data_IF_631432924912
#
_entry.id   IF_631432924912
#
_cell.length_a   1.000
_cell.length_b   1.000
_cell.length_c   1.000
_cell.angle_alpha   90.00
_cell.angle_beta   90.00
_cell.angle_gamma   90.00
#
_symmetry.space_group_name_H-M   'P 1'
#
loop_
_entity.id
_entity.type
_entity.pdbx_description
1 polymer ?
#
# COMPACT_ATOMS: atom_id res chain seq x y z
N UNK A 1 -19.40 11.39 -14.50
CA UNK A 1 -18.32 10.75 -13.80
C UNK A 1 -17.35 10.03 -14.65
N UNK A 2 -15.85 9.95 -14.94
CA UNK A 2 -14.97 9.57 -15.93
C UNK A 2 -15.04 7.90 -15.86
N UNK A 3 -14.86 7.06 -16.19
CA UNK A 3 -14.39 5.31 -15.66
C UNK A 3 -13.20 5.20 -14.99
N UNK A 4 -12.09 5.91 -15.33
CA UNK A 4 -10.91 6.14 -14.11
C UNK A 4 -11.51 6.54 -12.90
N UNK A 5 -12.51 7.99 -12.54
CA UNK A 5 -12.60 8.12 -11.32
C UNK A 5 -14.34 6.95 -10.76
N UNK A 6 -14.41 6.35 -11.67
CA UNK A 6 -15.49 5.16 -10.93
C UNK A 6 -14.59 4.01 -10.82
N UNK A 7 -13.78 3.73 -11.20
CA UNK A 7 -12.78 2.48 -10.33
C UNK A 7 -11.92 3.05 -9.61
N UNK A 8 -11.41 4.50 -9.19
CA UNK A 8 -11.17 4.55 -8.06
C UNK A 8 -12.04 4.74 -6.79
N UNK A 9 -13.07 5.71 -7.02
CA UNK A 9 -14.27 5.36 -6.06
C UNK A 9 -15.03 4.06 -6.03
N UNK A 10 -14.89 2.86 -6.78
CA UNK A 10 -15.31 1.54 -6.37
C UNK A 10 -13.89 1.20 -5.70
N UNK A 11 -12.85 1.03 -5.37
CA UNK A 11 -11.61 0.91 -4.65
C UNK A 11 -12.27 1.42 -3.51
N UNK A 12 -11.96 2.86 -3.71
CA UNK A 12 -12.60 3.69 -1.69
C UNK A 12 -13.68 2.69 -1.69
N UNK A 13 -14.89 2.48 -1.89
CA UNK A 13 -15.90 1.43 -1.33
C UNK A 13 -15.13 -0.30 -0.98
N UNK A 14 -14.72 -0.72 -1.68
CA UNK A 14 -13.92 -1.83 -1.41
C UNK A 14 -12.88 -2.21 -0.22
N UNK A 15 -12.02 -0.66 0.00
CA UNK A 15 -11.40 -0.91 0.70
C UNK A 15 -11.94 -0.88 2.61
N UNK A 16 -13.14 -0.42 3.05
CA UNK A 16 -13.88 -1.07 4.27
C UNK A 16 -14.48 -2.12 4.13
N UNK A 17 -14.84 -2.76 2.74
CA UNK A 17 -15.31 -4.04 2.79
C UNK A 17 -14.03 -5.21 3.09
N UNK A 18 -13.27 -4.88 2.39
CA UNK A 18 -11.98 -5.87 2.30
C UNK A 18 -11.73 -6.08 4.35
N UNK A 19 -11.81 -4.88 4.80
CA UNK A 19 -11.30 -4.79 6.20
C UNK A 19 -12.13 -5.31 6.72
N UNK A 20 -13.88 -5.15 6.58
CA UNK A 20 -15.14 -5.96 7.41
C UNK A 20 -14.55 -7.47 6.81
N UNK A 21 -14.23 -8.27 5.55
CA UNK A 21 -14.35 -9.64 5.28
C UNK A 21 -12.94 -10.23 5.93
N UNK A 22 -12.05 -9.14 6.48
CA UNK A 22 -10.95 -9.62 7.07
C UNK A 22 -10.24 -9.79 8.41
N UNK A 23 -11.35 -9.12 9.28
CA UNK A 23 -11.85 -9.25 10.67
C UNK A 23 -13.01 -9.60 11.37
N UNK A 24 -14.34 -10.10 10.50
CA UNK A 24 -15.09 -10.54 10.72
C UNK A 24 -15.12 -11.93 10.70
N UNK A 25 -15.68 -12.80 11.19
CA UNK A 25 -15.41 -14.67 11.18
C UNK A 25 -16.80 -15.02 10.81
N UNK A 26 -16.62 -15.31 8.92
CA UNK A 26 -17.71 -16.25 8.70
C UNK A 26 -16.84 -17.25 7.70
N UNK A 27 -17.76 -18.24 7.81
CA UNK A 27 -16.70 -19.47 6.85
C UNK A 27 -16.04 -18.69 5.57
N UNK A 28 -15.07 -19.15 5.18
CA UNK A 28 -13.73 -18.80 3.93
C UNK A 28 -13.67 -16.76 4.20
N UNK A 29 -13.66 -16.43 5.56
CA UNK A 29 -13.71 -14.88 5.17
C UNK A 29 -12.00 -14.28 4.67
N UNK A 30 -11.10 -15.27 4.80
CA UNK A 30 -9.88 -14.76 4.55
C UNK A 30 -9.83 -14.72 2.79
N UNK A 31 -10.78 -15.98 2.11
CA UNK A 31 -10.94 -16.16 0.96
C UNK A 31 -11.44 -14.92 0.46
N UNK A 32 -12.46 -14.72 0.85
CA UNK A 32 -13.19 -12.70 0.09
C UNK A 32 -12.53 -12.37 0.49
N UNK A 33 -11.68 -11.76 1.64
CA UNK A 33 -11.10 -10.50 1.76
C UNK A 33 -9.79 -10.78 0.74
N UNK A 34 -9.11 -11.82 0.34
CA UNK A 34 -7.87 -12.24 -0.27
C UNK A 34 -8.56 -11.60 -1.98
N UNK A 35 -9.85 -11.96 -2.43
CA UNK A 35 -10.39 -11.52 -3.24
C UNK A 35 -10.94 -10.27 -3.88
N UNK A 36 -11.44 -9.77 -2.35
CA UNK A 36 -11.81 -8.15 -2.25
C UNK A 36 -10.05 -7.47 -2.61
N UNK A 37 -9.00 -7.80 -2.30
CA UNK A 37 -8.10 -6.89 -2.03
C UNK A 37 -7.27 -7.38 -3.65
N UNK A 38 -7.40 -8.36 -4.11
CA UNK A 38 -6.48 -8.84 -5.38
C UNK A 38 -7.57 -7.95 -6.36
N UNK A 39 -8.71 -8.19 -6.46
CA UNK A 39 -9.75 -7.27 -7.59
C UNK A 39 -9.58 -5.72 -7.28
N UNK A 40 -9.26 -4.80 -6.18
CA UNK A 40 -9.14 -3.94 -5.82
C UNK A 40 -7.80 -3.26 -6.12
N UNK A 41 -6.60 -4.22 -6.01
CA UNK A 41 -5.59 -3.75 -6.71
C UNK A 41 -5.15 -4.08 -7.99
N UNK A 42 -6.17 -4.96 -9.16
CA UNK A 42 -6.39 -4.95 -10.48
C UNK A 42 -6.96 -3.86 -11.14
N UNK A 43 -8.07 -3.52 -10.22
CA UNK A 43 -8.77 -2.01 -10.88
C UNK A 43 -7.41 -1.47 -10.64
N UNK A 44 -6.72 -0.69 -9.64
CA UNK A 44 -5.55 -0.08 -9.57
C UNK A 44 -4.70 0.23 -11.12
N UNK A 45 -4.22 -1.32 -11.87
CA UNK A 45 -3.24 -1.39 -12.77
C UNK A 45 -4.52 -1.09 -13.96
N UNK A 46 -5.29 -1.03 -14.14
CA UNK A 46 -5.93 -1.00 -15.02
C UNK A 46 -7.17 0.51 -15.42
N UNK A 47 -7.08 1.16 -14.45
CA UNK A 47 -7.27 2.07 -14.56
C UNK A 47 -6.61 3.38 -14.40
N UNK A 48 -5.48 2.77 -14.10
CA UNK A 48 -3.93 4.37 -14.27
C UNK A 48 -3.56 3.88 -15.85
N UNK A 49 -3.83 2.81 -16.38
CA UNK A 49 -3.42 2.48 -18.04
C UNK A 49 -4.16 3.05 -18.93
N UNK A 50 -5.41 3.01 -18.68
CA UNK A 50 -6.84 3.48 -19.18
C UNK A 50 -7.10 5.20 -19.03
N UNK A 51 -6.85 5.64 -18.01
CA UNK A 51 -6.46 7.52 -17.69
C UNK A 51 -5.13 7.82 -18.44
N UNK A 52 -4.01 7.15 -18.62
CA UNK A 52 -3.36 7.87 -19.49
C UNK A 52 -3.19 7.84 -20.96
N UNK A 53 -3.94 6.73 -21.39
CA UNK A 53 -4.28 6.93 -22.77
C UNK A 53 -5.20 7.22 -23.32
N UNK A 54 -6.26 7.95 -22.09
CA UNK A 54 -7.06 8.85 -23.02
C UNK A 54 -7.34 10.22 -22.68
N UNK A 55 -6.18 10.33 -21.91
CA UNK A 55 -6.28 11.94 -21.26
C UNK A 55 -7.31 12.25 -20.76
N UNK A 56 -8.34 11.61 -20.01
CA UNK A 56 -8.96 11.60 -19.00
C UNK A 56 -8.80 11.94 -17.33
N UNK A 57 -7.96 12.49 -17.27
CA UNK A 57 -7.25 13.29 -15.95
C UNK A 57 -8.47 14.76 -15.68
N UNK A 58 -9.24 14.39 -14.23
CA UNK A 58 -10.01 15.29 -13.89
C UNK A 58 -9.65 15.18 -12.39
N UNK A 59 -9.43 16.46 -11.94
CA UNK A 59 -9.38 17.26 -10.69
C UNK A 59 -9.71 16.04 -9.55
N UNK A 60 -11.19 15.31 -9.26
CA UNK A 60 -11.66 14.70 -8.39
C UNK A 60 -10.25 13.39 -8.63
N UNK A 61 -9.84 12.85 -10.28
CA UNK A 61 -9.15 11.27 -9.61
C UNK A 61 -7.87 12.33 -9.33
N UNK A 62 -7.40 13.26 -9.49
CA UNK A 62 -5.82 13.68 -9.27
C UNK A 62 -5.90 13.71 -7.61
N UNK A 63 -7.32 13.95 -6.61
CA UNK A 63 -7.00 13.99 -5.17
C UNK A 63 -7.54 12.57 -5.09
N UNK A 64 -8.11 11.72 -5.48
CA UNK A 64 -8.50 10.56 -5.05
C UNK A 64 -7.50 9.51 -5.45
N UNK A 65 -7.09 8.87 -6.30
CA UNK A 65 -6.11 8.10 -6.22
C UNK A 65 -4.81 7.78 -5.75
N UNK A 66 -3.96 8.96 -5.25
CA UNK A 66 -3.53 9.13 -4.08
C UNK A 66 -3.65 8.16 -2.74
N UNK A 67 -5.39 8.53 -2.39
CA UNK A 67 -5.85 8.69 -1.22
C UNK A 67 -6.34 6.77 -1.46
N UNK A 68 -6.78 6.37 -2.65
CA UNK A 68 -7.53 4.72 -2.68
C UNK A 68 -6.44 3.90 -2.68
N UNK A 69 -4.99 4.22 -3.54
CA UNK A 69 -3.97 3.76 -3.45
C UNK A 69 -3.00 2.98 -2.02
N UNK A 70 -3.15 4.30 -1.41
CA UNK A 70 -2.49 4.06 -0.20
C UNK A 70 -3.85 3.31 0.80
N UNK A 71 -5.39 3.47 0.99
CA UNK A 71 -5.99 3.11 2.23
C UNK A 71 -5.90 1.39 2.04
N UNK A 72 -5.76 0.61 0.78
CA UNK A 72 -6.29 -0.63 1.06
C UNK A 72 -4.78 -0.92 1.59
N UNK A 73 -3.71 -0.94 0.91
CA UNK A 73 -2.61 -1.85 1.79
C UNK A 73 -2.71 -1.16 3.16
N UNK A 74 -2.79 0.07 3.44
CA UNK A 74 -2.67 0.14 5.07
C UNK A 74 -3.98 -0.25 6.00
N UNK A 75 -5.23 -0.66 5.21
CA UNK A 75 -6.38 -1.36 5.55
C UNK A 75 -5.69 -3.04 5.75
N UNK A 76 -5.39 -3.26 5.44
CA UNK A 76 -4.61 -4.47 5.16
C UNK A 76 -3.62 -4.77 6.06
N UNK A 77 -2.72 -4.04 6.48
CA UNK A 77 -1.24 -4.09 7.75
C UNK A 77 -2.21 -3.64 8.76
N UNK A 78 -3.33 -3.09 8.86
CA UNK A 78 -3.95 -3.05 10.10
C UNK A 78 -4.81 -3.86 10.30
N UNK A 79 -5.32 -4.76 9.60
CA UNK A 79 -6.25 -5.57 9.84
C UNK A 79 -5.15 -6.91 10.13
N UNK A 80 -3.89 -6.95 10.00
CA UNK A 80 -3.08 -8.01 10.45
C UNK A 80 -2.60 -7.58 11.70
N UNK A 81 -2.51 -6.50 11.91
CA UNK A 81 -2.10 -6.29 13.56
C UNK A 81 -2.98 -6.29 14.14
N UNK A 82 -4.36 -6.47 13.93
CA UNK A 82 -5.66 -6.37 14.71
C UNK A 82 -5.46 -8.29 15.15
N UNK A 83 -4.95 -9.29 13.72
CA UNK A 83 -5.41 -10.78 13.68
C UNK A 83 -4.22 -11.38 14.44
N UNK A 84 -2.97 -10.78 14.38
CA UNK A 84 -1.30 -11.01 14.77
C UNK A 84 -1.05 -10.08 15.73
N UNK A 85 -1.54 -10.21 17.30
CA UNK A 85 -1.60 -9.54 18.30
C UNK A 85 0.20 -10.21 18.68
N UNK A 86 1.37 -9.27 19.30
CA UNK A 86 2.46 -9.36 19.18
C UNK A 86 3.61 -9.64 18.14
N UNK A 87 3.01 -9.58 16.54
CA UNK A 87 4.28 -9.28 15.40
C UNK A 87 5.04 -8.31 15.24
N UNK A 88 4.74 -7.39 16.44
CA UNK A 88 5.68 -6.04 16.63
C UNK A 88 5.15 -5.60 14.91
N UNK A 89 3.77 -5.69 14.38
CA UNK A 89 3.78 -4.72 13.12
C UNK A 89 2.89 -3.77 13.35
N UNK A 90 2.81 -2.95 14.65
CA UNK A 90 2.43 -1.70 14.69
C UNK A 90 3.51 -0.80 14.35
N UNK A 91 4.71 -1.02 14.49
CA UNK A 91 6.22 -0.56 14.23
C UNK A 91 5.85 -0.65 12.32
N UNK A 92 5.56 -2.08 12.53
CA UNK A 92 5.58 -1.99 10.26
C UNK A 92 4.75 -0.84 10.03
N UNK A 93 3.18 -0.81 10.55
CA UNK A 93 2.75 0.15 10.09
C UNK A 93 3.02 1.38 9.58
N UNK A 94 3.39 1.67 11.40
CA UNK A 94 4.35 2.88 11.58
C UNK A 94 4.93 3.61 10.28
N UNK A 95 6.04 2.53 9.98
CA UNK A 95 7.13 2.69 9.26
C UNK A 95 6.86 3.06 8.16
N UNK A 96 5.89 2.33 7.65
CA UNK A 96 5.34 2.44 6.38
C UNK A 96 4.53 3.73 5.98
N UNK A 97 3.45 3.76 6.78
CA UNK A 97 2.54 5.01 6.70
C UNK A 97 3.36 5.88 6.68
N UNK A 98 4.71 6.45 7.34
CA UNK A 98 5.53 7.54 7.40
C UNK A 98 6.67 7.77 6.21
N UNK A 99 6.23 6.47 5.41
CA UNK A 99 7.22 7.07 4.61
C UNK A 99 6.59 6.94 3.25
N UNK A 100 5.62 6.36 3.23
CA UNK A 100 4.64 6.86 2.62
C UNK A 100 4.41 8.68 2.44
N UNK A 101 3.38 8.67 3.35
CA UNK A 101 3.67 10.42 3.55
C UNK A 101 4.69 10.92 3.05
N UNK A 102 5.59 11.39 3.81
CA UNK A 102 6.85 11.98 3.50
C UNK A 102 7.04 11.96 1.80
N UNK A 103 7.43 10.96 1.67
CA UNK A 103 7.65 10.88 -0.36
C UNK A 103 6.55 11.23 -0.66
N UNK A 104 5.34 11.11 -0.36
CA UNK A 104 3.94 12.22 -0.83
C UNK A 104 4.05 13.64 -1.12
N UNK A 105 4.28 14.16 0.19
CA UNK A 105 4.47 15.40 0.97
C UNK A 105 6.13 16.03 -0.27
N UNK A 106 6.72 15.29 -0.22
CA UNK A 106 8.16 15.92 -1.26
C UNK A 106 7.32 16.12 -2.64
N UNK A 107 6.47 15.12 -2.87
CA UNK A 107 6.45 14.88 -4.33
C UNK A 107 5.29 16.00 -4.43
N UNK A 108 4.23 16.64 -3.77
CA UNK A 108 3.54 17.47 -3.32
C UNK A 108 4.34 19.02 -3.52
N UNK A 109 5.25 19.64 -2.79
CA UNK A 109 6.23 20.07 -2.56
C UNK A 109 6.92 20.51 -4.39
N UNK A 110 7.03 19.74 -4.76
CA UNK A 110 8.50 19.81 -5.91
C UNK A 110 7.28 20.20 -7.35
N UNK A 111 5.91 19.24 -6.86
CA UNK A 111 5.02 19.74 -8.35
C UNK A 111 4.57 21.43 -8.11
N UNK A 112 3.98 21.36 -6.99
CA UNK A 112 3.65 22.93 -7.03
C UNK A 112 5.19 23.87 -7.55
N UNK A 113 6.17 23.04 -7.91
CA UNK A 113 7.65 24.25 -8.53
C UNK A 113 7.53 23.90 -10.19
N UNK A 114 6.86 23.07 -10.08
CA UNK A 114 7.04 22.96 -11.79
C UNK A 114 7.92 21.33 -12.04
N UNK A 115 8.67 20.96 -10.60
CA UNK A 115 9.48 19.72 -10.91
C UNK A 115 8.44 18.39 -10.47
N UNK A 116 8.89 17.58 -11.61
CA UNK A 116 8.69 16.23 -11.80
C UNK A 116 9.16 15.52 -11.15
N UNK A 117 9.19 14.78 -10.34
CA UNK A 117 9.95 13.56 -9.52
C UNK A 117 9.84 12.38 -10.02
N UNK A 118 10.46 11.93 -10.63
CA UNK A 118 10.17 10.27 -11.12
C UNK A 118 10.34 9.07 -9.82
N UNK A 119 9.19 8.01 -10.69
CA UNK A 119 9.32 7.44 -9.47
C UNK A 119 11.16 6.04 -9.03
N UNK A 120 11.67 5.95 -8.49
CA UNK A 120 12.78 5.22 -8.80
C UNK A 120 12.01 3.74 -8.54
N UNK A 121 13.13 3.09 -9.12
CA UNK A 121 13.12 1.38 -9.29
C UNK A 121 13.02 0.57 -7.47
N UNK A 122 13.32 1.18 -6.82
CA UNK A 122 13.64 0.99 -5.50
C UNK A 122 11.72 1.08 -5.11
N UNK A 123 11.57 2.21 -5.17
CA UNK A 123 10.03 2.65 -4.78
C UNK A 123 8.47 1.33 -6.06
N UNK A 124 9.19 1.19 -6.49
CA UNK A 124 8.17 0.06 -7.47
C UNK A 124 8.46 -1.14 -6.72
N UNK A 125 9.81 -1.91 -6.55
CA UNK A 125 9.86 -3.14 -5.66
C UNK A 125 9.22 -3.35 -4.27
N UNK A 126 9.38 -2.60 -3.60
CA UNK A 126 8.76 -1.95 -2.06
C UNK A 126 7.33 -2.44 -2.38
N UNK A 127 6.54 -1.67 -3.08
CA UNK A 127 5.29 -1.85 -3.63
C UNK A 127 4.97 -3.47 -4.47
N UNK A 128 5.34 -3.77 -4.92
CA UNK A 128 5.19 -5.25 -5.29
C UNK A 128 5.98 -6.28 -4.08
N UNK A 129 6.95 -5.69 -3.25
CA UNK A 129 6.64 -6.75 -2.20
C UNK A 129 5.83 -6.52 -1.15
N UNK A 130 5.39 -5.56 -1.07
CA UNK A 130 3.92 -5.07 0.12
C UNK A 130 2.58 -5.92 -0.58
N UNK A 131 2.32 -6.10 -2.19
CA UNK A 131 1.38 -6.65 -2.46
C UNK A 131 1.72 -8.14 -2.05
N UNK A 132 2.74 -8.67 -2.27
CA UNK A 132 2.95 -9.97 -2.28
C UNK A 132 3.29 -10.64 -0.64
N UNK A 133 3.49 -10.24 -0.02
CA UNK A 133 3.57 -10.51 1.85
C UNK A 133 2.13 -10.41 2.33
N UNK A 134 0.74 -9.26 1.65
CA UNK A 134 -0.09 -9.27 2.18
C UNK A 134 -1.22 -10.43 1.20
N UNK A 135 -0.88 -10.47 0.11
CA UNK A 135 -1.81 -11.72 -0.90
C UNK A 135 -1.40 -13.19 0.15
N UNK A 136 0.32 -13.18 0.28
CA UNK A 136 0.68 -14.41 1.07
C UNK A 136 0.20 -14.77 2.21
N UNK A 137 0.20 -13.27 3.37
CA UNK A 137 -0.59 -13.77 4.47
C UNK A 137 -2.08 -14.14 4.30
N UNK A 138 -2.73 -13.57 3.69
CA UNK A 138 -4.19 -13.56 3.32
C UNK A 138 -4.49 -14.75 3.13
N UNK A 139 -3.45 -16.23 2.67
CA UNK A 139 -3.33 -16.99 2.10
C UNK A 139 -3.01 -18.25 3.18
N UNK A 140 -2.42 -17.68 4.06
CA UNK A 140 -1.79 -18.27 5.38
C UNK A 140 -2.53 -18.41 6.25
N UNK A 141 -3.17 -17.16 6.57
CA UNK A 141 -4.33 -17.02 7.56
C UNK A 141 -5.39 -17.76 7.01
N UNK A 142 -6.26 -18.39 5.97
CA UNK A 142 -6.83 -18.93 5.69
C UNK A 142 -6.41 -20.42 5.61
N UNK A 143 -5.01 -20.87 5.43
CA UNK A 143 -5.17 -22.38 5.64
C UNK A 143 -4.49 -22.48 6.64
N UNK A 144 -4.24 -21.49 7.82
CA UNK A 144 -4.14 -21.75 9.39
C UNK A 144 -6.05 -22.45 9.74
N UNK A 145 -6.84 -21.41 8.95
CA UNK A 145 -7.98 -21.33 9.65
C UNK A 145 -8.46 -23.04 9.34
N UNK A 146 -7.85 -23.37 7.93
CA UNK A 146 -8.47 -24.91 7.41
C UNK A 146 -8.25 -26.19 7.95
N UNK A 147 -6.28 -25.82 8.20
CA UNK A 147 -5.73 -27.25 8.57
C UNK A 147 -5.59 -27.25 10.46
N UNK A 148 -6.05 -26.02 11.06
CA UNK A 148 -6.01 -25.70 12.34
C UNK A 148 -4.69 -25.34 13.08
N UNK A 149 -4.39 -24.93 14.35
CA UNK A 149 -3.39 -25.01 15.17
C UNK A 149 -2.72 -26.22 15.04
N UNK A 150 -0.59 -25.69 14.54
CA UNK A 150 0.11 -26.87 14.19
C UNK A 150 1.37 -25.75 14.12
N UNK A 151 2.38 -27.30 14.06
CA UNK A 151 3.86 -26.66 13.62
C UNK A 151 3.70 -26.32 12.39
N UNK A 152 2.98 -26.54 11.22
CA UNK A 152 2.68 -25.84 9.95
C UNK A 152 2.13 -24.83 9.87
N UNK A 153 1.13 -24.78 10.68
CA UNK A 153 0.21 -23.32 10.36
C UNK A 153 0.89 -22.06 11.43
N UNK A 154 2.02 -22.30 11.96
CA UNK A 154 2.95 -21.40 12.72
C UNK A 154 4.05 -21.00 11.99
N UNK A 155 4.58 -22.22 11.32
CA UNK A 155 5.30 -21.70 10.41
C UNK A 155 5.18 -20.79 8.61
N UNK A 156 4.17 -20.87 8.32
CA UNK A 156 3.16 -20.21 7.38
C UNK A 156 3.23 -19.24 7.88
N UNK A 157 2.70 -18.81 9.12
CA UNK A 157 2.32 -17.19 9.83
C UNK A 157 3.67 -16.64 9.76
N UNK A 158 4.98 -16.84 10.33
CA UNK A 158 6.17 -16.59 10.83
C UNK A 158 6.49 -16.19 9.34
N UNK A 159 6.37 -17.33 8.00
CA UNK A 159 6.68 -17.01 7.05
C UNK A 159 6.60 -15.56 6.41
N UNK A 160 4.88 -14.89 6.61
CA UNK A 160 4.18 -14.29 6.33
C UNK A 160 4.76 -12.76 6.91
N UNK A 161 4.94 -13.46 7.89
CA UNK A 161 5.29 -11.89 8.83
C UNK A 161 6.99 -11.51 8.58
N UNK A 162 7.93 -12.48 8.41
CA UNK A 162 9.38 -12.19 7.86
C UNK A 162 9.16 -11.63 6.22
N UNK A 163 7.94 -11.95 5.74
CA UNK A 163 7.42 -11.34 4.33
C UNK A 163 7.68 -9.49 4.12
N UNK A 164 6.62 -9.41 5.28
CA UNK A 164 5.97 -8.32 5.78
C UNK A 164 7.54 -7.28 6.32
N UNK A 165 8.32 -8.03 6.98
CA UNK A 165 9.44 -6.92 7.93
C UNK A 165 10.36 -7.20 6.62
N UNK A 166 10.28 -7.60 5.52
CA UNK A 166 11.26 -7.71 3.97
C UNK A 166 10.70 -6.36 3.76
N UNK A 167 9.34 -6.38 3.22
CA UNK A 167 8.93 -5.38 2.47
C UNK A 167 9.03 -4.08 3.30
N UNK A 168 8.69 -3.75 4.71
CA UNK A 168 9.36 -3.05 5.59
C UNK A 168 10.61 -2.64 5.38
N UNK A 169 11.31 -3.37 5.34
CA UNK A 169 13.26 -2.84 5.26
C UNK A 169 13.16 -1.97 3.80
N UNK A 170 12.39 -2.85 2.67
CA UNK A 170 12.52 -2.73 1.38
C UNK A 170 11.80 -0.90 1.29
N UNK A 171 11.46 -0.44 2.14
CA UNK A 171 10.15 0.38 2.04
C UNK A 171 11.16 1.48 3.08
N UNK A 172 11.72 1.45 3.88
CA UNK A 172 12.38 2.04 4.50
C UNK A 172 13.70 2.74 4.08
N UNK A 173 14.58 1.62 3.31
CA UNK A 173 15.60 1.97 2.14
C UNK A 173 14.98 2.73 0.71
N UNK A 174 14.01 2.77 0.23
CA UNK A 174 13.42 3.44 -0.59
C UNK A 174 12.87 4.74 -0.30
N UNK A 175 12.81 5.18 0.76
CA UNK A 175 12.59 5.97 1.53
C UNK A 175 13.69 6.64 1.86
N UNK A 176 14.58 6.67 2.51
CA UNK A 176 15.90 7.06 2.63
C UNK A 176 16.00 7.48 1.58
N UNK A 177 16.59 6.51 0.18
CA UNK A 177 17.12 7.11 -1.05
C UNK A 177 16.57 8.39 -1.61
N UNK A 178 14.97 7.70 -1.52
CA UNK A 178 14.63 8.85 -1.98
C UNK A 178 14.59 10.75 -1.29
N UNK A 179 14.91 10.61 0.10
CA UNK A 179 15.07 11.84 0.48
C UNK A 179 16.48 12.34 0.63
N UNK A 180 17.68 11.32 0.04
CA UNK A 180 19.07 11.88 -0.21
C UNK A 180 19.12 12.37 -1.43
N UNK A 181 18.08 11.59 -2.62
CA UNK A 181 17.87 12.31 -4.02
C UNK A 181 17.45 13.34 -3.78
N UNK A 182 16.80 14.02 -3.19
CA UNK A 182 15.83 15.19 -3.10
C UNK A 182 16.43 16.11 -2.43
N UNK A 183 17.54 15.87 -1.36
CA UNK A 183 18.31 16.71 -0.29
C UNK A 183 18.39 18.14 -1.08
N UNK A 184 19.27 18.02 -1.96
CA UNK A 184 19.16 19.85 -2.70
C UNK A 184 18.44 20.59 -3.32
N UNK A 185 17.25 19.86 -3.38
CA UNK A 185 15.82 20.61 -3.30
C UNK A 185 15.32 21.37 -2.28
N UNK A 186 16.01 20.68 -1.42
CA UNK A 186 15.55 21.69 0.34
C UNK A 186 16.82 22.66 0.88
N UNK A 187 18.18 22.32 0.28
CA UNK A 187 19.31 23.20 0.63
C UNK A 187 19.02 24.37 -0.04
N UNK A 188 19.14 24.02 -1.41
CA UNK A 188 19.02 25.47 -2.25
C UNK A 188 18.08 25.96 -1.74
N UNK A 189 16.58 26.04 -1.00
CA UNK A 189 15.76 27.52 -1.08
C UNK A 189 15.79 27.65 0.29
N UNK A 190 17.13 27.45 1.19
CA UNK A 190 17.44 28.56 2.35
C UNK A 190 17.92 29.74 2.19
N UNK A 191 18.76 29.51 0.89
CA UNK A 191 19.45 30.84 0.39
C UNK A 191 18.89 31.65 -0.44
N UNK A 192 17.72 31.52 -0.87
CA UNK A 192 16.56 32.47 -1.83
C UNK A 192 16.34 33.24 -0.75
N UNK A 193 15.99 32.60 0.74
CA UNK A 193 14.93 33.89 1.43
C UNK A 193 15.41 34.75 2.70
N UNK A 194 16.80 34.75 2.27
CA UNK A 194 17.87 36.08 2.33
C UNK A 194 18.00 37.47 1.79
#
# INVERSE_FOLDING_TARGET
MNLPNKLTVLRCIMTPLFLLALLWAFPYHYVAALVLFSAASLTDLFDGKIARARGLVTNLGKFLDPLADKTLTTAAFLGFMVKLPGAGLCWAVMLILTREFMVTSVRLLAAKDGVVIAASMAGKAKTVLQMVSILYMLAALQAGELIGEGALTSGLLIAGQVLIWIAVAATVISGIQYVWACRRYFTDRADDVR
#
